data_IF_591230201523
#
_entry.id   IF_591230201523
#
_cell.length_a   1.000
_cell.length_b   1.000
_cell.length_c   1.000
_cell.angle_alpha   90.00
_cell.angle_beta   90.00
_cell.angle_gamma   90.00
#
_symmetry.space_group_name_H-M   'P 1'
#
loop_
_entity.id
_entity.type
_entity.pdbx_description
1 polymer ?
#
# COMPACT_ATOMS: atom_id res chain seq x y z
N UNK A 1 -16.19 -11.62 2.94
CA UNK A 1 -16.07 -10.69 1.95
C UNK A 1 -15.04 -9.75 2.82
N UNK A 2 -13.91 -9.27 2.85
CA UNK A 2 -13.06 -8.39 3.37
C UNK A 2 -13.96 -7.09 2.97
N UNK A 3 -14.27 -5.70 3.53
CA UNK A 3 -15.24 -4.98 3.02
C UNK A 3 -13.97 -3.57 2.88
N UNK A 4 -12.86 -3.99 2.17
CA UNK A 4 -11.79 -3.20 2.36
C UNK A 4 -11.71 -2.03 1.49
N UNK A 5 -12.10 -0.93 1.88
CA UNK A 5 -11.66 0.30 0.88
C UNK A 5 -10.94 1.30 0.82
N UNK A 6 -9.98 1.58 -0.61
CA UNK A 6 -9.06 2.89 -0.38
C UNK A 6 -10.06 4.33 -0.79
N UNK A 7 -9.98 4.89 0.03
CA UNK A 7 -10.63 6.41 0.33
C UNK A 7 -9.64 7.22 0.35
N UNK A 8 -9.39 8.56 -0.62
CA UNK A 8 -9.17 9.96 -0.78
C UNK A 8 -10.08 11.12 0.70
N UNK A 9 -8.98 10.83 1.50
CA UNK A 9 -9.98 12.29 2.30
C UNK A 9 -9.44 13.54 2.10
N UNK A 10 -10.80 14.23 1.18
CA UNK A 10 -10.10 15.69 0.93
C UNK A 10 -10.05 16.82 2.22
N UNK A 11 -10.18 16.62 3.47
CA UNK A 11 -10.28 17.26 4.17
C UNK A 11 -8.82 17.17 4.99
N UNK A 12 -7.56 16.11 4.70
CA UNK A 12 -6.58 15.99 5.30
C UNK A 12 -5.66 15.64 4.42
N UNK A 13 -6.64 15.80 2.72
CA UNK A 13 -5.77 15.46 1.71
C UNK A 13 -4.70 14.45 1.81
N UNK A 14 -5.69 13.01 2.09
CA UNK A 14 -4.26 11.80 2.27
C UNK A 14 -5.49 10.75 1.95
N UNK A 15 -4.71 9.42 1.94
CA UNK A 15 -5.31 8.20 1.55
C UNK A 15 -5.90 7.87 2.90
N UNK A 16 -6.85 6.98 2.55
CA UNK A 16 -7.50 6.27 4.17
C UNK A 16 -7.73 4.63 3.50
N UNK A 17 -7.15 3.79 4.38
CA UNK A 17 -8.01 2.43 4.13
C UNK A 17 -9.23 1.84 5.24
N UNK A 18 -10.01 1.92 4.26
CA UNK A 18 -11.38 1.43 4.98
C UNK A 18 -11.70 0.50 5.23
N UNK A 19 -12.22 -0.04 6.68
CA UNK A 19 -12.86 -1.79 6.62
C UNK A 19 -13.58 -1.96 8.13
N UNK A 20 -14.81 -2.70 8.06
CA UNK A 20 -15.66 -2.78 9.11
C UNK A 20 -15.37 -2.06 10.23
N UNK A 21 -14.25 -2.72 11.12
CA UNK A 21 -13.90 -2.16 12.38
C UNK A 21 -13.18 -0.59 12.58
N UNK A 22 -12.31 -0.25 11.63
CA UNK A 22 -11.93 1.18 11.49
C UNK A 22 -11.32 1.87 10.57
N UNK A 23 -10.37 2.84 10.12
CA UNK A 23 -9.74 3.38 9.16
C UNK A 23 -8.20 3.46 9.80
N UNK A 24 -7.64 3.27 8.55
CA UNK A 24 -6.27 3.44 8.56
C UNK A 24 -5.76 4.77 7.80
N UNK A 25 -5.21 5.57 8.17
CA UNK A 25 -4.53 6.47 7.85
C UNK A 25 -3.71 6.11 6.58
N UNK A 26 -3.16 6.31 5.81
CA UNK A 26 -1.64 6.09 4.54
C UNK A 26 -1.17 7.53 4.71
N UNK A 27 0.77 7.33 4.62
CA UNK A 27 1.43 8.34 4.51
C UNK A 27 1.71 7.90 2.86
N UNK A 28 2.09 9.20 2.12
CA UNK A 28 2.56 8.83 1.12
C UNK A 28 2.38 7.56 -0.15
N UNK A 29 3.75 7.00 0.67
CA UNK A 29 4.12 5.66 0.48
C UNK A 29 3.47 4.77 0.34
N UNK A 30 2.89 4.22 1.66
CA UNK A 30 1.70 3.49 1.73
C UNK A 30 0.48 3.88 0.99
N UNK A 31 0.18 4.36 0.44
CA UNK A 31 -1.17 4.96 -0.60
C UNK A 31 -0.72 4.54 -1.90
N UNK A 32 0.41 4.64 -2.21
CA UNK A 32 1.08 4.44 -3.35
C UNK A 32 1.59 2.92 -3.50
N UNK A 33 1.57 2.14 -2.83
CA UNK A 33 1.57 0.93 -2.42
C UNK A 33 0.77 0.17 -2.56
N UNK A 34 -0.39 0.45 -1.86
CA UNK A 34 -2.08 0.21 -1.70
C UNK A 34 -2.37 -0.13 -3.33
N UNK A 35 -1.96 1.83 -3.88
CA UNK A 35 -2.73 1.98 -4.77
C UNK A 35 -2.40 0.78 -6.17
N UNK A 36 -0.96 0.43 -6.48
CA UNK A 36 -0.61 -0.79 -7.28
C UNK A 36 -0.70 -2.65 -6.55
N UNK A 37 -1.39 -2.49 -5.53
CA UNK A 37 -2.07 -3.69 -5.15
C UNK A 37 -3.29 -3.82 -5.83
N UNK A 38 -3.44 -4.24 -7.15
CA UNK A 38 -4.85 -4.55 -7.73
C UNK A 38 -4.47 -5.94 -8.33
N UNK A 39 -3.75 -6.38 -7.77
CA UNK A 39 -3.68 -8.25 -8.47
C UNK A 39 -2.41 -8.31 -9.65
N UNK A 40 -2.47 -7.42 -10.47
CA UNK A 40 -2.04 -7.10 -11.60
C UNK A 40 -0.05 -7.01 -11.42
N UNK A 41 0.25 -6.71 -10.29
CA UNK A 41 1.76 -6.29 -9.96
C UNK A 41 2.43 -7.56 -9.07
N UNK A 42 3.75 -7.96 -9.29
CA UNK A 42 4.34 -8.45 -8.44
C UNK A 42 5.06 -7.45 -7.19
N UNK A 43 5.28 -7.95 -6.39
CA UNK A 43 5.91 -7.01 -5.79
C UNK A 43 7.55 -6.48 -6.11
N UNK A 44 8.03 -6.95 -6.60
CA UNK A 44 9.23 -6.19 -7.71
C UNK A 44 8.59 -5.12 -8.59
N UNK A 45 7.31 -5.50 -9.47
CA UNK A 45 7.26 -4.47 -9.77
C UNK A 45 6.33 -2.98 -9.48
N UNK A 46 6.02 -3.72 -8.12
CA UNK A 46 5.33 -2.16 -7.18
C UNK A 46 6.85 -1.67 -6.99
N UNK A 47 7.72 -2.29 -6.45
CA UNK A 47 9.35 -1.55 -6.35
C UNK A 47 9.79 -0.95 -7.57
N UNK A 48 10.03 -1.38 -8.32
CA UNK A 48 10.47 -0.43 -9.13
C UNK A 48 9.29 0.85 -9.57
N UNK A 49 8.25 0.85 -10.11
CA UNK A 49 7.25 1.78 -9.85
C UNK A 49 7.44 2.97 -8.87
N UNK A 50 7.72 2.12 -7.52
CA UNK A 50 8.20 3.46 -6.73
C UNK A 50 9.48 3.93 -6.81
N UNK A 51 10.62 3.56 -6.82
CA UNK A 51 11.57 3.59 -7.40
C UNK A 51 11.48 5.10 -8.59
N UNK A 52 10.88 4.99 -9.60
CA UNK A 52 10.36 6.25 -10.46
C UNK A 52 10.01 7.26 -9.35
N UNK A 53 8.77 6.62 -8.86
CA UNK A 53 8.23 7.81 -8.35
C UNK A 53 8.59 8.50 -6.90
N UNK A 54 9.64 8.21 -6.56
CA UNK A 54 10.31 8.57 -5.31
C UNK A 54 12.14 8.42 -5.47
N UNK A 55 12.55 8.96 -6.65
CA UNK A 55 13.98 8.67 -6.80
C UNK A 55 15.05 9.53 -5.80
N UNK A 56 14.54 10.08 -4.81
CA UNK A 56 15.24 10.46 -3.58
C UNK A 56 15.66 9.41 -2.33
N UNK A 57 14.80 7.94 -2.95
CA UNK A 57 14.18 6.78 -2.12
C UNK A 57 15.76 5.64 -2.87
N UNK A 58 16.17 4.93 -1.67
CA UNK A 58 16.99 3.64 -2.71
C UNK A 58 15.87 2.79 -3.05
N UNK A 59 16.01 1.72 -4.14
CA UNK A 59 15.34 0.81 -3.82
C UNK A 59 15.77 -0.11 -3.06
N UNK A 60 16.49 -0.44 -2.23
CA UNK A 60 16.26 -1.39 -0.92
C UNK A 60 15.72 -0.68 0.12
N UNK A 61 15.43 0.44 0.16
CA UNK A 61 14.65 1.41 1.21
C UNK A 61 13.24 1.04 1.17
N UNK A 62 12.68 1.05 -0.13
CA UNK A 62 11.42 0.70 -0.94
C UNK A 62 11.00 -0.22 -1.01
N UNK A 63 11.77 -1.21 -1.31
CA UNK A 63 11.45 -2.46 -1.13
C UNK A 63 11.44 -3.07 0.28
N UNK A 64 12.09 -2.82 1.38
CA UNK A 64 11.78 -2.91 2.53
C UNK A 64 10.58 -2.88 2.89
N UNK A 65 10.29 -1.00 2.50
CA UNK A 65 9.09 -0.36 3.40
C UNK A 65 7.89 -0.98 2.44
N UNK A 66 7.73 -1.64 1.18
CA UNK A 66 7.10 -2.25 0.73
C UNK A 66 6.50 -3.83 1.12
N UNK A 67 7.72 -4.65 1.44
CA UNK A 67 7.54 -5.75 2.22
C UNK A 67 6.65 -6.10 3.69
N UNK A 68 7.56 -4.69 4.69
CA UNK A 68 6.75 -4.48 5.92
C UNK A 68 5.33 -4.04 6.02
N UNK A 69 4.97 -3.18 4.89
CA UNK A 69 3.48 -2.79 4.94
C UNK A 69 2.84 -4.27 4.35
N UNK A 70 3.43 -4.90 3.41
CA UNK A 70 2.62 -5.43 2.79
C UNK A 70 2.31 -6.79 4.00
N UNK A 71 3.16 -7.15 4.72
CA UNK A 71 3.12 -8.27 5.39
C UNK A 71 1.58 -7.31 7.03
N UNK A 72 2.29 -6.19 7.15
CA UNK A 72 1.69 -5.93 8.70
C UNK A 72 -0.22 -5.50 8.03
N UNK A 73 -0.46 -5.42 6.58
CA UNK A 73 -1.65 -5.52 5.49
C UNK A 73 -2.49 -7.01 6.14
N UNK A 74 -1.81 -7.92 5.21
CA UNK A 74 -1.82 -9.13 5.44
C UNK A 74 -2.42 -9.74 6.95
N UNK A 75 -1.01 -9.27 8.25
CA UNK A 75 -1.57 -10.08 9.26
C UNK A 75 -3.38 -9.32 9.90
N UNK A 76 -3.37 -7.85 9.22
CA UNK A 76 -4.76 -7.62 9.25
C UNK A 76 -5.60 -7.87 8.69
N UNK A 77 -5.53 -8.94 7.53
CA UNK A 77 -6.37 -9.57 6.53
C UNK A 77 -6.90 -8.27 5.61
N UNK A 78 -6.14 -7.45 5.66
CA UNK A 78 -6.51 -6.29 4.44
C UNK A 78 -6.16 -6.18 3.31
N UNK A 79 -4.97 -7.27 2.96
CA UNK A 79 -4.71 -7.68 1.61
C UNK A 79 -4.25 -8.94 1.73
N UNK A 80 -4.50 -9.74 0.43
CA UNK A 80 -4.20 -11.33 0.12
C UNK A 80 -3.13 -11.37 -0.61
N UNK A 81 -2.09 -11.82 -0.56
CA UNK A 81 -1.29 -12.56 -2.12
C UNK A 81 -2.08 -13.84 -2.61
N UNK A 82 -2.50 -13.70 -4.29
CA UNK A 82 -2.47 -15.23 -4.74
C UNK A 82 -1.00 -15.61 -4.79
N UNK A 83 -0.96 -16.82 -3.73
CA UNK A 83 -0.03 -17.76 -4.16
C UNK A 83 -0.52 -19.11 -5.06
#
# INVERSE_FOLDING_TARGET
ASKVRLRFDRKGERYMLLYPEKGLVLNPTAAAIVRLCTGEHTVGAIVERLVEEYPTQTREALEREVLEFLSAMADRGLVHGDV
#
